data_IF_467612111378
#
_entry.id   IF_467612111378
#
_cell.length_a   1.000
_cell.length_b   1.000
_cell.length_c   1.000
_cell.angle_alpha   90.00
_cell.angle_beta   90.00
_cell.angle_gamma   90.00
#
_symmetry.space_group_name_H-M   'P 1'
#
loop_
_entity.id
_entity.type
_entity.pdbx_description
1 polymer ?
#
# COMPACT_ATOMS: atom_id res chain seq x y z
N UNK A 1 -58.99 46.96 -8.68
CA UNK A 1 -59.98 46.01 -8.24
C UNK A 1 -60.58 45.37 -9.64
N UNK A 2 -60.60 43.89 -9.80
CA UNK A 2 -60.90 42.70 -9.01
C UNK A 2 -60.02 41.68 -8.81
N UNK A 3 -60.01 41.02 -7.77
CA UNK A 3 -60.23 39.68 -7.79
C UNK A 3 -60.06 38.00 -8.36
N UNK A 4 -59.34 37.73 -8.42
CA UNK A 4 -58.61 36.33 -8.37
C UNK A 4 -59.91 35.36 -9.61
N UNK A 5 -59.16 34.27 -10.53
CA UNK A 5 -59.06 32.76 -10.30
C UNK A 5 -58.07 32.03 -10.04
N UNK A 6 -58.46 31.60 -8.77
CA UNK A 6 -58.22 29.76 -8.45
C UNK A 6 -58.05 28.60 -9.16
N UNK A 7 -56.84 28.20 -9.74
CA UNK A 7 -57.62 26.85 -10.26
C UNK A 7 -56.49 26.18 -9.54
N UNK A 8 -56.88 25.16 -8.85
CA UNK A 8 -55.93 24.56 -7.73
C UNK A 8 -55.50 23.39 -8.88
N UNK A 9 -54.27 22.58 -8.82
CA UNK A 9 -53.85 21.03 -9.12
C UNK A 9 -53.04 20.93 -7.90
N UNK A 10 -53.88 19.64 -7.27
CA UNK A 10 -53.66 18.49 -6.53
C UNK A 10 -52.88 17.83 -6.73
N UNK A 11 -51.28 18.13 -5.07
CA UNK A 11 -50.94 16.70 -4.56
C UNK A 11 -49.46 16.57 -5.33
N UNK A 12 -48.40 16.15 -4.67
CA UNK A 12 -48.66 15.46 -3.89
C UNK A 12 -46.99 15.71 -2.74
N UNK A 13 -47.10 15.95 -1.89
CA UNK A 13 -45.74 15.82 -1.36
C UNK A 13 -44.95 14.47 -0.85
N UNK A 14 -44.30 14.25 -1.77
CA UNK A 14 -43.28 13.07 -1.19
C UNK A 14 -42.27 13.46 -1.29
N UNK A 15 -41.97 14.03 -0.12
CA UNK A 15 -40.30 14.39 0.59
C UNK A 15 -39.92 12.97 1.22
N UNK A 16 -38.13 13.28 1.05
CA UNK A 16 -37.47 12.21 1.75
C UNK A 16 -37.41 10.52 1.50
N UNK A 17 -36.20 10.24 0.31
CA UNK A 17 -35.53 9.51 0.77
C UNK A 17 -34.57 8.95 -0.47
N UNK A 18 -34.44 9.32 -1.41
CA UNK A 18 -33.12 9.20 -2.09
C UNK A 18 -32.00 9.52 -1.64
N UNK A 19 -31.92 9.70 -0.18
CA UNK A 19 -30.69 9.99 0.32
C UNK A 19 -29.44 9.46 0.22
N UNK A 20 -28.41 9.35 -0.07
CA UNK A 20 -27.51 8.89 -0.42
C UNK A 20 -26.98 7.33 0.56
N UNK A 21 -27.34 6.37 -0.31
CA UNK A 21 -26.42 5.05 -0.07
C UNK A 21 -25.01 5.77 -0.54
N UNK A 22 -24.14 7.09 -0.08
CA UNK A 22 -22.89 6.94 -0.06
C UNK A 22 -22.13 5.42 0.30
N UNK A 23 -22.02 4.85 -0.22
CA UNK A 23 -21.18 3.31 0.36
C UNK A 23 -20.25 4.33 1.07
N UNK A 24 -19.73 4.49 2.63
CA UNK A 24 -18.43 4.55 2.85
C UNK A 24 -17.52 3.60 2.07
N UNK A 25 -16.55 4.00 0.86
CA UNK A 25 -15.49 3.37 0.63
C UNK A 25 -15.11 3.87 2.34
N UNK A 26 -14.60 2.61 2.95
CA UNK A 26 -13.84 2.86 4.29
C UNK A 26 -12.35 1.71 3.46
N UNK A 27 -11.85 3.29 2.93
CA UNK A 27 -10.76 3.29 2.31
C UNK A 27 -9.64 2.92 3.45
N UNK A 28 -9.08 1.40 3.46
CA UNK A 28 -7.70 1.31 4.73
C UNK A 28 -7.03 2.44 4.26
N UNK A 29 -6.99 3.38 5.27
CA UNK A 29 -6.25 4.30 5.32
C UNK A 29 -4.64 3.69 6.01
N UNK A 30 -4.39 2.50 4.78
CA UNK A 30 -2.79 2.14 5.39
C UNK A 30 -2.06 3.09 5.60
N UNK A 31 -1.70 3.92 6.84
CA UNK A 31 -0.82 4.88 7.64
C UNK A 31 0.31 4.10 7.08
N UNK A 32 0.89 5.50 5.87
CA UNK A 32 1.89 5.12 5.36
C UNK A 32 3.23 5.11 6.40
N UNK A 33 3.28 4.00 6.79
CA UNK A 33 4.87 4.07 7.66
C UNK A 33 5.95 4.95 6.78
N UNK A 34 6.69 5.88 7.59
CA UNK A 34 7.59 7.19 6.95
C UNK A 34 8.72 5.17 6.68
N UNK A 35 9.29 5.98 5.62
CA UNK A 35 10.74 5.99 5.10
C UNK A 35 11.33 6.43 6.85
N UNK A 36 12.41 5.87 7.12
CA UNK A 36 13.49 5.79 8.02
C UNK A 36 14.75 6.80 7.51
N UNK A 37 15.04 6.20 6.21
CA UNK A 37 15.36 6.99 5.16
C UNK A 37 15.47 8.06 4.34
N UNK A 38 16.35 8.64 4.23
CA UNK A 38 15.63 10.25 3.02
C UNK A 38 15.65 9.39 1.72
N UNK A 39 14.24 9.94 1.06
CA UNK A 39 14.31 9.35 -0.06
C UNK A 39 15.33 9.90 -1.40
N UNK A 40 16.14 9.42 -1.84
CA UNK A 40 16.85 9.53 -3.36
C UNK A 40 16.04 10.81 -4.11
N UNK A 41 16.81 11.42 -4.29
CA UNK A 41 16.09 12.44 -5.52
C UNK A 41 17.09 12.26 -7.12
N UNK A 42 18.41 11.52 -7.15
CA UNK A 42 19.49 11.45 -7.95
C UNK A 42 19.44 9.68 -8.75
N UNK A 43 19.13 9.71 -10.06
CA UNK A 43 19.50 8.53 -10.28
C UNK A 43 20.78 7.40 -9.68
N UNK A 44 20.88 6.32 -9.10
CA UNK A 44 21.20 5.22 -8.71
C UNK A 44 20.77 4.01 -8.13
N UNK A 45 21.29 3.44 -6.77
CA UNK A 45 20.76 2.25 -6.30
C UNK A 45 21.45 2.63 -5.25
N UNK A 46 20.04 2.40 -4.42
CA UNK A 46 19.71 3.06 -2.91
C UNK A 46 19.43 1.67 -2.12
N UNK A 47 20.23 1.36 -0.59
CA UNK A 47 19.90 0.79 0.08
C UNK A 47 18.77 1.64 1.14
N UNK A 48 17.53 1.12 1.26
CA UNK A 48 16.41 1.84 2.16
C UNK A 48 15.68 1.04 3.05
N UNK A 49 15.50 1.96 4.18
CA UNK A 49 14.83 1.06 5.32
C UNK A 49 13.18 1.59 5.43
N UNK A 50 12.39 1.19 6.33
CA UNK A 50 11.55 1.74 6.48
C UNK A 50 11.10 0.66 7.98
N UNK A 51 10.00 1.55 8.55
CA UNK A 51 9.43 0.64 10.01
C UNK A 51 8.34 -0.03 9.61
N UNK A 52 7.82 -0.76 10.42
CA UNK A 52 6.63 -1.98 10.46
C UNK A 52 5.82 -1.35 11.63
N UNK A 53 4.78 -1.60 11.77
CA UNK A 53 3.86 -1.59 13.01
C UNK A 53 4.27 -2.24 14.61
N UNK A 54 5.03 -3.23 14.34
CA UNK A 54 5.37 -4.04 15.48
C UNK A 54 6.77 -3.44 15.63
N UNK A 55 7.48 -2.02 15.24
CA UNK A 55 8.54 -1.93 15.70
C UNK A 55 10.01 -2.50 15.00
N UNK A 56 9.48 -3.22 13.93
CA UNK A 56 10.29 -3.90 13.07
C UNK A 56 11.28 -2.65 12.19
N UNK A 57 12.26 -3.04 11.51
CA UNK A 57 12.83 -2.81 10.48
C UNK A 57 12.82 -3.47 9.28
N UNK A 58 12.53 -2.87 8.11
CA UNK A 58 11.89 -4.03 6.66
C UNK A 58 13.05 -2.89 5.70
N UNK A 59 14.13 -3.36 5.06
CA UNK A 59 14.32 -3.36 4.18
C UNK A 59 14.52 -3.28 2.31
N UNK A 60 15.15 -2.96 1.63
CA UNK A 60 15.10 -2.82 0.02
C UNK A 60 16.30 -2.29 -0.64
N UNK A 61 16.33 -2.63 -1.73
CA UNK A 61 17.13 -2.14 -2.84
C UNK A 61 16.18 -0.87 -3.85
N UNK A 62 16.40 0.25 -3.94
CA UNK A 62 15.55 1.01 -4.84
C UNK A 62 16.59 1.42 -5.55
N UNK A 63 16.32 1.39 -7.51
CA UNK A 63 17.17 1.60 -8.49
C UNK A 63 15.95 2.77 -9.16
N UNK A 64 16.55 4.21 -9.05
CA UNK A 64 16.30 5.54 -9.83
C UNK A 64 16.74 4.97 -11.53
N UNK A 65 15.97 5.31 -12.41
CA UNK A 65 16.80 4.61 -13.94
C UNK A 65 17.94 5.96 -13.89
N UNK A 66 18.60 6.08 -15.04
CA UNK A 66 19.30 7.64 -15.59
C UNK A 66 17.83 8.66 -16.06
N UNK A 67 18.70 9.95 -15.62
CA UNK A 67 17.25 11.01 -15.70
C UNK A 67 16.40 10.51 -14.87
N UNK A 68 15.73 10.27 -13.70
CA UNK A 68 15.00 10.26 -13.13
C UNK A 68 14.95 11.67 -12.60
N UNK A 69 13.18 11.36 -12.30
CA UNK A 69 12.66 13.22 -12.17
C UNK A 69 11.60 13.06 -11.03
N UNK A 70 11.63 13.18 -10.17
CA UNK A 70 10.45 13.76 -8.99
C UNK A 70 9.24 14.02 -9.36
N UNK A 71 9.69 15.30 -9.95
CA UNK A 71 8.47 15.69 -10.38
C UNK A 71 8.19 15.39 -12.01
N UNK A 72 8.07 14.75 -12.53
CA UNK A 72 7.91 14.22 -13.69
C UNK A 72 6.29 13.82 -13.66
N UNK A 73 5.66 14.01 -14.49
CA UNK A 73 4.12 13.62 -14.50
C UNK A 73 4.00 12.95 -16.23
N UNK A 74 3.72 12.06 -16.24
CA UNK A 74 2.97 10.72 -15.31
C UNK A 74 4.52 10.51 -14.30
N UNK A 75 3.91 9.88 -13.36
CA UNK A 75 5.20 9.12 -12.37
C UNK A 75 5.57 8.27 -12.77
N UNK A 76 6.92 7.53 -12.73
CA UNK A 76 7.60 6.33 -13.52
C UNK A 76 7.06 5.40 -12.82
N UNK A 77 6.50 4.46 -13.52
CA UNK A 77 6.22 3.01 -13.32
C UNK A 77 7.05 2.39 -12.68
N UNK A 78 6.36 1.49 -11.57
CA UNK A 78 7.60 0.80 -10.13
C UNK A 78 7.09 -1.07 -10.16
N UNK A 79 8.70 -1.51 -10.55
CA UNK A 79 8.12 -2.93 -10.79
C UNK A 79 9.18 -3.32 -9.60
N UNK A 80 8.34 -3.89 -8.83
CA UNK A 80 8.47 -4.52 -7.33
C UNK A 80 9.32 -6.67 -8.10
N UNK A 81 10.53 -6.51 -7.24
CA UNK A 81 11.21 -7.46 -7.44
C UNK A 81 11.37 -8.52 -6.38
N UNK A 82 11.40 -9.91 -6.03
CA UNK A 82 11.54 -10.30 -5.05
C UNK A 82 12.53 -11.61 -5.41
N UNK A 83 13.29 -11.73 -4.53
CA UNK A 83 14.52 -12.79 -4.72
C UNK A 83 13.77 -14.05 -4.03
N UNK A 84 14.81 -15.40 -4.23
CA UNK A 84 13.93 -16.56 -4.27
C UNK A 84 15.06 -17.09 -2.50
N UNK A 85 13.95 -18.20 -2.32
CA UNK A 85 14.64 -18.61 -0.84
C UNK A 85 16.61 -18.57 -0.94
N UNK A 86 17.37 -17.94 0.43
CA UNK A 86 18.42 -17.90 0.85
C UNK A 86 19.44 -16.56 -0.39
N UNK A 87 17.88 -15.97 -0.86
CA UNK A 87 18.66 -14.41 -2.04
C UNK A 87 18.56 -13.48 -0.59
N UNK A 88 18.76 -12.23 -1.36
CA UNK A 88 18.80 -10.95 -0.85
C UNK A 88 18.65 -10.26 -2.17
N UNK A 89 18.09 -8.76 -1.44
CA UNK A 89 17.73 -7.62 -2.29
C UNK A 89 18.99 -7.61 -3.33
N UNK A 90 20.24 -7.48 -2.12
CA UNK A 90 21.63 -7.23 -3.07
C UNK A 90 21.94 -7.94 -3.33
N UNK A 91 22.02 -9.40 -3.21
CA UNK A 91 22.36 -10.42 -4.59
C UNK A 91 21.45 -10.68 -5.62
N UNK A 92 20.58 -10.17 -5.52
CA UNK A 92 19.37 -10.46 -6.44
C UNK A 92 19.87 -9.13 -7.76
N UNK A 93 19.73 -7.96 -7.09
CA UNK A 93 20.33 -6.85 -7.99
C UNK A 93 21.18 -6.80 -8.51
N UNK A 94 22.63 -7.39 -7.92
CA UNK A 94 23.79 -7.40 -8.42
C UNK A 94 23.42 -8.43 -9.27
N UNK A 95 22.83 -9.80 -9.68
CA UNK A 95 23.14 -10.87 -10.55
C UNK A 95 21.88 -9.99 -11.78
N UNK A 96 20.78 -9.54 -11.24
CA UNK A 96 20.09 -8.56 -12.12
C UNK A 96 20.64 -7.46 -13.09
N UNK A 97 21.92 -7.05 -12.96
CA UNK A 97 22.75 -6.33 -13.37
C UNK A 97 23.53 -6.61 -14.55
N UNK A 98 23.75 -8.19 -14.56
CA UNK A 98 23.71 -8.95 -15.73
C UNK A 98 23.06 -9.45 -16.48
N UNK A 99 21.45 -9.49 -16.44
CA UNK A 99 20.17 -9.41 -16.89
C UNK A 99 19.90 -8.29 -18.24
N UNK A 100 20.41 -7.59 -17.55
CA UNK A 100 19.91 -6.62 -18.52
C UNK A 100 18.71 -5.86 -18.30
N UNK A 101 18.18 -6.03 -16.75
CA UNK A 101 17.09 -5.43 -16.53
C UNK A 101 17.22 -3.88 -15.78
N UNK A 102 18.24 -3.70 -15.31
CA UNK A 102 18.71 -1.73 -15.16
C UNK A 102 18.90 -1.02 -16.50
N UNK A 103 19.41 -1.77 -17.46
CA UNK A 103 19.12 -1.12 -18.85
C UNK A 103 17.83 -0.98 -19.62
N UNK A 104 17.06 -1.68 -19.35
CA UNK A 104 15.36 -2.05 -19.44
C UNK A 104 14.53 -0.61 -18.91
N UNK A 105 15.15 -0.60 -17.48
CA UNK A 105 14.61 0.69 -16.71
C UNK A 105 14.74 1.90 -16.87
N UNK A 106 16.20 2.09 -17.53
CA UNK A 106 16.74 3.15 -17.97
C UNK A 106 16.48 3.63 -19.34
N UNK A 107 16.24 2.86 -20.30
CA UNK A 107 14.81 3.36 -21.81
C UNK A 107 13.84 3.24 -21.58
N UNK A 108 12.97 2.43 -20.79
CA UNK A 108 12.08 2.82 -20.65
C UNK A 108 11.18 3.51 -19.29
N UNK A 109 12.13 4.27 -18.34
CA UNK A 109 11.66 4.85 -17.08
C UNK A 109 10.90 4.15 -16.33
N UNK A 110 11.57 3.27 -15.89
CA UNK A 110 11.25 2.59 -14.60
C UNK A 110 11.68 2.33 -13.11
N UNK A 111 10.96 3.05 -12.16
CA UNK A 111 11.78 2.16 -11.47
C UNK A 111 11.88 0.83 -10.89
N UNK A 112 12.60 0.53 -10.35
CA UNK A 112 12.59 -0.94 -9.65
C UNK A 112 13.35 -0.74 -8.08
N UNK A 113 12.03 -1.83 -7.28
CA UNK A 113 12.37 -2.16 -6.16
C UNK A 113 12.71 -3.78 -5.77
N UNK A 114 14.23 -3.87 -5.43
CA UNK A 114 14.25 -4.99 -5.09
C UNK A 114 14.39 -5.21 -3.12
N UNK A 115 12.72 -5.89 -2.95
CA UNK A 115 12.42 -6.23 -1.65
C UNK A 115 13.13 -7.35 -1.01
N UNK A 116 13.62 -7.07 0.33
CA UNK A 116 14.68 -7.93 1.20
C UNK A 116 13.24 -8.26 2.23
N UNK A 117 13.10 -10.27 2.15
CA UNK A 117 12.66 -10.77 3.14
C UNK A 117 13.27 -11.21 4.31
N UNK A 118 12.93 -10.82 5.64
CA UNK A 118 13.30 -11.30 7.01
C UNK A 118 14.22 -12.82 7.15
N UNK A 119 15.47 -12.46 7.32
CA UNK A 119 16.86 -13.49 7.46
C UNK A 119 16.89 -14.49 5.98
N UNK A 120 16.79 -13.95 5.05
CA UNK A 120 16.99 -14.26 3.27
C UNK A 120 15.62 -15.27 2.86
N UNK A 121 14.30 -15.08 3.86
CA UNK A 121 12.66 -15.84 3.30
C UNK A 121 12.07 -14.92 3.62
N UNK A 122 10.97 -15.23 2.81
CA UNK A 122 9.70 -14.63 2.91
C UNK A 122 9.12 -15.24 3.83
N UNK A 123 8.43 -14.88 4.94
CA UNK A 123 7.79 -15.36 6.27
C UNK A 123 6.13 -15.40 5.49
N UNK A 124 6.01 -16.92 4.98
CA UNK A 124 4.51 -17.64 4.38
C UNK A 124 3.89 -18.17 4.98
N UNK A 125 4.14 -18.28 6.82
CA UNK A 125 3.15 -18.89 7.30
C UNK A 125 2.58 -18.53 9.44
N UNK A 126 1.75 -18.75 8.66
CA UNK A 126 0.44 -19.19 10.28
C UNK A 126 0.73 -18.56 11.38
N UNK A 127 1.60 -18.45 11.88
CA UNK A 127 2.03 -17.86 13.70
C UNK A 127 2.37 -16.34 13.44
N UNK A 128 0.78 -15.87 14.54
CA UNK A 128 0.43 -14.48 15.27
C UNK A 128 1.40 -13.77 14.83
N UNK A 129 1.79 -13.08 13.73
CA UNK A 129 2.93 -11.98 13.93
C UNK A 129 2.55 -11.56 13.01
N UNK A 130 1.08 -10.68 13.04
CA UNK A 130 0.98 -9.40 12.24
C UNK A 130 1.88 -8.64 12.56
N UNK A 131 2.49 -8.06 11.84
CA UNK A 131 3.30 -7.19 11.41
C UNK A 131 3.40 -5.88 10.63
N UNK A 132 2.36 -6.25 10.01
CA UNK A 132 1.89 -5.07 9.21
C UNK A 132 0.13 -4.74 9.60
N UNK A 133 -0.11 -5.85 10.66
CA UNK A 133 -1.99 -5.42 11.10
C UNK A 133 -2.56 -5.53 9.95
N UNK A 134 -2.45 -6.59 9.18
CA UNK A 134 -3.49 -6.88 7.70
C UNK A 134 -4.43 -7.89 8.35
N UNK A 135 -4.31 -8.76 8.76
CA UNK A 135 -4.32 -10.05 9.50
C UNK A 135 -5.27 -9.32 10.90
N UNK A 136 -6.86 -8.38 10.94
CA UNK A 136 -7.60 -8.51 11.56
C UNK A 136 -7.60 -9.52 12.46
N UNK A 137 -7.09 -9.76 14.26
CA UNK A 137 -7.21 -10.42 14.76
C UNK A 137 -8.55 -10.30 15.49
N UNK A 138 -9.20 -11.34 14.79
CA UNK A 138 -10.66 -11.59 16.03
C UNK A 138 -10.25 -12.14 17.13
N UNK A 139 -10.80 -10.84 18.33
CA UNK A 139 -10.56 -11.53 19.90
C UNK A 139 -11.49 -12.10 19.52
N UNK A 140 -11.73 -13.46 19.56
CA UNK A 140 -12.34 -14.58 20.55
C UNK A 140 -11.91 -14.56 21.80
N UNK A 141 -12.62 -13.61 22.45
CA UNK A 141 -12.74 -13.60 24.18
C UNK A 141 -13.48 -15.31 24.01
N UNK A 142 -12.43 -16.27 24.83
CA UNK A 142 -13.48 -17.67 24.73
C UNK A 142 -14.20 -16.79 26.18
N UNK A 143 -15.40 -17.70 26.26
CA UNK A 143 -16.12 -17.38 27.90
C UNK A 143 -15.74 -18.40 28.57
N UNK A 144 -14.78 -17.48 29.83
CA UNK A 144 -14.58 -18.79 30.91
C UNK A 144 -15.62 -19.83 31.59
N UNK A 145 -15.66 -20.80 31.06
CA UNK A 145 -15.97 -22.10 32.08
C UNK A 145 -16.21 -21.86 33.45
N UNK A 146 -17.08 -21.19 33.74
CA UNK A 146 -17.25 -21.10 35.13
C UNK A 146 -18.14 -23.00 35.37
N UNK A 147 -17.59 -23.88 36.61
CA UNK A 147 -18.01 -24.75 36.88
C UNK A 147 -17.87 -24.67 38.36
N UNK A 148 -18.45 -24.92 39.11
CA UNK A 148 -18.44 -24.93 40.69
C UNK A 148 -18.28 -25.88 41.09
N UNK A 149 -17.49 -26.20 42.45
CA UNK A 149 -17.32 -27.06 43.13
C UNK A 149 -18.78 -28.42 43.40
#
# INVERSE_FOLDING_TARGET
>A
MPRSIVRLVLSSALALAAMACVASTDEVRVAVQPSTDPVPTDPGTYPLRFGVSNGDQRAYLLYLPAGYDDARIPPYPLVAMFHGLGGSAFNFAAQLATTGLPALADTQGKIIVFLQGTQGEWRMTNVVRDDVLYTKSSSTTSPTRSTST
#
